data_IF_807821612431
#
_entry.id   IF_807821612431
#
_cell.length_a   1.000
_cell.length_b   1.000
_cell.length_c   1.000
_cell.angle_alpha   90.00
_cell.angle_beta   90.00
_cell.angle_gamma   90.00
#
_symmetry.space_group_name_H-M   'P 1'
#
loop_
_entity.id
_entity.type
_entity.pdbx_description
1 polymer ?
#
# COMPACT_ATOMS: atom_id res chain seq x y z
N UNK A 1 -17.38 14.54 -16.34
CA UNK A 1 -16.65 14.24 -16.98
C UNK A 1 -14.95 14.00 -15.89
N UNK A 2 -14.44 15.14 -15.54
CA UNK A 2 -13.29 15.46 -15.18
C UNK A 2 -13.16 14.18 -13.94
N UNK A 3 -13.74 14.78 -12.83
CA UNK A 3 -13.93 13.53 -11.68
C UNK A 3 -13.54 12.32 -12.02
N UNK A 4 -14.59 12.08 -12.61
CA UNK A 4 -14.60 10.04 -13.60
C UNK A 4 -12.94 10.31 -13.91
N UNK A 5 -12.82 10.91 -14.76
CA UNK A 5 -11.02 10.58 -15.30
C UNK A 5 -9.96 10.65 -13.89
N UNK A 6 -10.20 10.88 -13.14
CA UNK A 6 -9.26 11.25 -11.89
C UNK A 6 -9.07 9.93 -11.10
N UNK A 7 -10.82 9.67 -10.65
CA UNK A 7 -10.66 8.07 -10.31
C UNK A 7 -10.03 7.13 -11.00
N UNK A 8 -10.38 7.41 -12.43
CA UNK A 8 -10.02 6.38 -13.13
C UNK A 8 -8.38 6.22 -13.42
N UNK A 9 -7.87 7.50 -13.01
CA UNK A 9 -6.80 7.33 -13.33
C UNK A 9 -5.83 7.02 -12.04
N UNK A 10 -6.59 7.08 -10.79
CA UNK A 10 -6.35 6.81 -9.40
C UNK A 10 -6.66 5.34 -9.66
N UNK A 11 -7.03 4.37 -9.47
CA UNK A 11 -7.19 3.10 -9.72
C UNK A 11 -6.55 2.87 -10.84
N UNK A 12 -6.35 2.87 -11.62
CA UNK A 12 -5.04 3.04 -12.58
C UNK A 12 -3.57 2.61 -11.99
N UNK A 13 -3.15 3.81 -10.90
CA UNK A 13 -2.30 3.52 -10.09
C UNK A 13 -1.99 2.95 -9.60
N UNK A 14 -3.39 2.62 -8.36
CA UNK A 14 -3.05 2.25 -7.39
C UNK A 14 -2.62 0.72 -7.95
N UNK A 15 -3.36 0.37 -9.06
CA UNK A 15 -3.39 -1.02 -9.56
C UNK A 15 -1.56 -1.28 -10.28
N UNK A 16 -1.18 -0.46 -10.60
CA UNK A 16 0.58 -0.67 -11.12
C UNK A 16 1.09 -0.92 -9.68
N UNK A 17 0.85 0.39 -8.66
CA UNK A 17 1.56 0.34 -7.50
C UNK A 17 1.63 -1.54 -6.60
N UNK A 18 0.16 -1.87 -6.92
CA UNK A 18 0.02 -3.11 -6.51
C UNK A 18 1.13 -4.40 -6.86
N UNK A 19 0.81 -4.33 -8.46
CA UNK A 19 1.79 -4.75 -9.61
C UNK A 19 3.51 -4.64 -9.17
N UNK A 20 3.75 -3.50 -8.94
CA UNK A 20 4.54 -3.34 -8.70
C UNK A 20 5.56 -3.82 -7.31
N UNK A 21 4.56 -3.82 -6.29
CA UNK A 21 4.64 -4.28 -5.31
C UNK A 21 4.72 -5.98 -5.12
N UNK A 22 4.04 -6.27 -5.88
CA UNK A 22 3.86 -8.21 -6.00
C UNK A 22 5.15 -8.26 -6.83
N UNK A 23 5.87 -7.61 -7.86
CA UNK A 23 7.05 -8.16 -8.59
C UNK A 23 8.44 -7.89 -7.59
N UNK A 24 8.18 -6.73 -6.50
CA UNK A 24 9.55 -6.69 -5.55
C UNK A 24 9.20 -7.63 -4.95
N UNK A 25 8.14 -8.25 -4.21
CA UNK A 25 8.10 -9.66 -3.11
C UNK A 25 8.68 -10.71 -4.01
N UNK A 26 7.94 -10.87 -5.45
CA UNK A 26 8.22 -12.17 -5.72
C UNK A 26 10.05 -11.81 -6.43
N UNK A 27 10.53 -10.71 -6.93
CA UNK A 27 12.48 -10.45 -6.52
C UNK A 27 12.65 -10.90 -5.28
N UNK A 28 12.07 -10.64 -3.99
CA UNK A 28 13.14 -10.84 -2.86
C UNK A 28 12.96 -12.08 -2.42
N UNK A 29 12.12 -12.97 -2.79
CA UNK A 29 12.00 -14.21 -2.50
C UNK A 29 12.94 -15.06 -3.01
N UNK A 30 13.66 -14.66 -4.87
CA UNK A 30 14.73 -15.10 -5.69
C UNK A 30 16.24 -14.92 -5.04
N UNK A 31 16.10 -13.98 -4.22
CA UNK A 31 17.57 -13.48 -4.04
C UNK A 31 18.17 -14.04 -2.81
N UNK A 32 18.89 -14.78 -2.43
CA UNK A 32 20.30 -15.19 -1.52
C UNK A 32 20.47 -13.85 -1.30
N UNK A 33 20.31 -13.02 -0.73
CA UNK A 33 20.52 -11.46 -0.43
C UNK A 33 20.74 -11.33 1.01
N UNK A 34 21.92 -10.87 1.78
CA UNK A 34 21.84 -10.58 2.76
C UNK A 34 20.71 -9.91 3.78
N UNK A 35 20.76 -10.64 5.04
CA UNK A 35 19.51 -10.26 6.14
C UNK A 35 19.20 -8.58 6.14
N UNK A 36 20.50 -7.60 6.05
CA UNK A 36 20.10 -6.44 5.89
C UNK A 36 19.08 -5.63 4.42
N UNK A 37 19.83 -6.44 3.48
CA UNK A 37 18.53 -6.23 2.39
C UNK A 37 17.10 -6.51 2.23
N UNK A 38 17.27 -7.71 2.73
CA UNK A 38 16.20 -8.06 2.76
C UNK A 38 15.09 -7.03 4.11
N UNK A 39 15.41 -6.52 4.66
CA UNK A 39 15.47 -6.00 5.71
C UNK A 39 14.61 -4.26 4.92
N UNK A 40 15.46 -3.87 4.50
CA UNK A 40 15.73 -2.87 3.30
C UNK A 40 14.44 -2.93 2.46
N UNK A 41 14.04 -4.47 2.01
CA UNK A 41 13.03 -5.00 0.76
C UNK A 41 11.98 -4.44 1.46
N UNK A 42 11.98 -5.27 2.90
CA UNK A 42 10.42 -5.07 3.52
C UNK A 42 10.23 -4.20 3.95
N UNK A 43 11.17 -3.43 4.69
CA UNK A 43 10.68 -1.52 4.46
C UNK A 43 10.06 -0.87 3.55
N UNK A 44 10.72 -1.39 2.41
CA UNK A 44 10.43 -0.70 0.65
C UNK A 44 9.35 -0.68 0.69
N UNK A 45 8.55 -2.26 0.44
CA UNK A 45 7.09 -2.81 0.46
C UNK A 45 5.91 -2.34 0.98
N UNK A 46 6.59 -2.22 3.15
CA UNK A 46 5.34 -1.55 3.78
C UNK A 46 5.47 0.10 3.37
N UNK A 47 6.53 0.94 2.93
CA UNK A 47 6.27 2.31 2.84
C UNK A 47 5.54 2.02 1.38
N UNK A 48 5.75 1.18 0.60
CA UNK A 48 4.17 1.10 -1.18
C UNK A 48 2.87 0.70 -0.51
N UNK A 49 2.59 -0.10 0.29
CA UNK A 49 1.51 -0.55 1.18
C UNK A 49 0.93 1.18 1.94
N UNK A 50 1.99 2.19 2.69
CA UNK A 50 0.99 3.25 3.14
C UNK A 50 1.20 4.44 2.31
N UNK A 51 1.69 4.25 1.43
CA UNK A 51 1.22 4.89 -0.14
C UNK A 51 0.18 5.05 -0.33
N UNK A 52 -0.52 3.39 -0.80
CA UNK A 52 -1.97 2.73 -1.04
C UNK A 52 -2.37 3.47 -0.49
N UNK A 53 -2.45 3.27 0.88
CA UNK A 53 -3.73 3.12 1.82
C UNK A 53 -4.04 5.19 2.13
N UNK A 54 -2.24 5.78 2.02
CA UNK A 54 -2.51 7.47 1.53
C UNK A 54 -3.43 7.88 0.65
N UNK A 55 -3.41 7.42 -0.90
CA UNK A 55 -4.08 7.59 -1.50
C UNK A 55 -5.35 7.00 -1.52
N UNK A 56 -6.04 6.01 -1.09
CA UNK A 56 -7.66 5.89 -0.35
C UNK A 56 -7.82 6.65 0.85
N UNK A 57 -7.06 6.95 1.88
CA UNK A 57 -7.34 8.16 2.56
C UNK A 57 -7.96 9.57 1.68
N UNK A 58 -7.09 10.02 0.61
CA UNK A 58 -7.37 11.38 -0.04
C UNK A 58 -8.64 10.73 -0.84
N UNK A 59 -8.74 9.64 -1.51
CA UNK A 59 -10.20 9.55 -1.91
C UNK A 59 -11.48 9.35 -0.97
N UNK A 60 -11.21 9.18 0.38
CA UNK A 60 -12.33 9.30 1.51
C UNK A 60 -12.48 10.71 1.54
N UNK A 61 -11.44 11.08 1.70
CA UNK A 61 -11.66 12.94 2.29
C UNK A 61 -12.45 13.60 1.17
N UNK A 62 -11.58 13.03 -0.56
CA UNK A 62 -12.53 13.59 -1.80
C UNK A 62 -13.83 13.49 -1.70
N UNK A 63 -14.47 12.11 -0.63
CA UNK A 63 -15.90 11.88 -0.72
C UNK A 63 -16.48 12.75 0.27
N UNK A 64 -15.70 12.98 1.37
CA UNK A 64 -16.89 14.35 2.62
C UNK A 64 -16.93 15.36 1.71
N UNK A 65 -15.79 15.90 0.61
CA UNK A 65 -15.93 17.48 0.38
C UNK A 65 -16.81 17.32 -0.89
N UNK A 66 -16.93 16.11 -1.59
CA UNK A 66 -18.39 16.53 -2.77
C UNK A 66 -19.55 15.36 -2.79
N UNK A 67 -20.02 14.58 -1.56
CA UNK A 67 -21.34 14.13 -1.22
C UNK A 67 -21.90 13.41 -2.49
N UNK A 68 -22.37 15.02 -3.09
CA UNK A 68 -23.60 14.39 -4.10
C UNK A 68 -23.19 14.35 -5.29
N UNK A 69 -22.30 14.25 -5.46
CA UNK A 69 -21.18 13.69 -6.91
C UNK A 69 -21.41 12.23 -6.17
N UNK A 70 -20.57 12.02 -5.17
CA UNK A 70 -20.38 10.23 -5.05
C UNK A 70 -21.98 9.77 -4.88
N UNK A 71 -22.82 10.08 -4.36
CA UNK A 71 -23.84 9.46 -3.94
C UNK A 71 -24.79 9.49 -5.56
N UNK A 72 -24.50 10.72 -6.69
CA UNK A 72 -25.29 10.61 -7.87
C UNK A 72 -24.53 10.01 -9.03
N UNK A 73 -23.26 9.04 -8.55
CA UNK A 73 -22.82 8.41 -9.41
C UNK A 73 -22.50 6.68 -8.49
N UNK A 74 -22.93 6.74 -7.54
CA UNK A 74 -23.21 4.76 -7.13
C UNK A 74 -21.96 4.69 -6.77
N UNK A 75 -20.41 5.72 -6.76
CA UNK A 75 -19.44 5.53 -6.58
C UNK A 75 -19.15 5.32 -5.24
N UNK A 76 -19.77 5.53 -3.88
CA UNK A 76 -20.02 5.36 -3.06
C UNK A 76 -19.38 4.16 -2.30
N UNK A 77 -20.31 2.99 -2.39
CA UNK A 77 -20.12 1.76 -2.46
C UNK A 77 -18.87 1.39 -1.97
N UNK A 78 -18.28 1.86 -3.73
CA UNK A 78 -17.22 1.69 -4.28
C UNK A 78 -15.37 2.26 -3.33
N UNK A 79 -15.59 3.41 -2.71
CA UNK A 79 -14.69 3.96 -1.98
C UNK A 79 -14.97 3.36 -0.54
N UNK A 80 -16.12 2.98 -0.20
CA UNK A 80 -16.22 2.57 1.03
C UNK A 80 -15.63 1.22 0.94
N UNK A 81 -15.69 0.05 0.23
CA UNK A 81 -14.63 -1.03 -0.39
C UNK A 81 -13.47 -0.94 -0.30
N UNK A 82 -13.12 0.21 -0.50
CA UNK A 82 -11.57 0.24 -0.62
C UNK A 82 -10.93 0.58 0.54
N UNK A 83 -11.60 1.66 1.43
CA UNK A 83 -11.23 1.97 2.50
C UNK A 83 -11.37 0.70 3.54
N UNK A 84 -12.22 -0.30 3.53
CA UNK A 84 -12.46 -1.23 4.36
C UNK A 84 -11.00 -2.32 4.03
N UNK A 85 -11.01 -2.37 2.39
CA UNK A 85 -9.62 -3.00 2.17
C UNK A 85 -8.68 -2.39 2.63
N UNK A 86 -8.59 -1.49 2.76
CA UNK A 86 -6.75 -0.73 3.25
C UNK A 86 -7.16 -0.79 4.71
N UNK A 87 -8.38 -0.51 6.06
CA UNK A 87 -8.34 -1.37 7.05
C UNK A 87 -7.87 -2.55 7.44
N UNK A 88 -8.60 -3.47 6.56
CA UNK A 88 -8.42 -4.99 6.95
C UNK A 88 -7.32 -5.30 6.93
N UNK A 89 -6.69 -5.23 5.47
CA UNK A 89 -5.69 -6.16 4.59
C UNK A 89 -4.48 -5.04 4.51
N UNK A 90 -4.43 -4.14 4.11
CA UNK A 90 -3.16 -3.21 3.78
C UNK A 90 -2.45 -2.75 4.94
N UNK A 91 -3.32 -2.46 6.04
CA UNK A 91 -2.86 -1.66 7.80
C UNK A 91 -1.81 -2.67 8.47
N UNK A 92 -2.74 -3.71 8.28
CA UNK A 92 -1.95 -4.90 9.04
C UNK A 92 -0.76 -5.64 7.70
N UNK A 93 -0.65 -5.34 6.97
CA UNK A 93 0.33 -6.04 5.79
C UNK A 93 1.67 -4.89 5.94
N UNK A 94 1.04 -3.54 6.15
CA UNK A 94 2.05 -2.50 6.49
C UNK A 94 2.90 -3.26 7.89
N UNK A 95 2.17 -3.57 8.88
CA UNK A 95 2.52 -3.55 10.14
C UNK A 95 3.52 -4.55 10.33
N UNK A 96 3.59 -5.91 9.61
CA UNK A 96 3.78 -7.10 8.98
C UNK A 96 5.46 -6.73 8.66
N UNK A 97 5.16 -5.54 7.71
CA UNK A 97 6.49 -5.70 6.90
C UNK A 97 7.44 -4.76 7.45
N UNK A 98 7.18 -3.43 8.39
CA UNK A 98 7.94 -3.00 9.64
C UNK A 98 8.51 -3.78 10.75
N UNK A 99 7.44 -4.52 11.51
CA UNK A 99 8.23 -5.93 12.01
C UNK A 99 9.16 -6.63 11.82
N UNK A 100 9.05 -7.14 10.60
CA UNK A 100 9.84 -8.22 9.48
C UNK A 100 11.15 -7.23 9.56
N UNK A 101 11.18 -6.01 8.49
CA UNK A 101 12.43 -5.05 8.50
C UNK A 101 13.43 -4.98 9.96
N UNK A 102 12.43 -4.60 11.25
CA UNK A 102 12.94 -4.52 12.74
C UNK A 102 13.66 -5.58 13.06
N UNK A 103 13.03 -6.83 12.90
CA UNK A 103 13.70 -8.23 13.32
C UNK A 103 14.99 -8.18 12.45
N UNK A 104 14.78 -8.61 11.15
CA UNK A 104 16.02 -8.49 10.31
C UNK A 104 16.92 -7.77 10.40
N UNK A 105 16.51 -6.33 11.05
CA UNK A 105 17.55 -5.52 11.26
C UNK A 105 18.57 -5.75 12.49
N UNK A 106 17.64 -6.02 13.20
CA UNK A 106 18.17 -6.28 14.68
C UNK A 106 19.28 -7.70 14.47
N UNK A 107 18.83 -8.70 13.96
CA UNK A 107 19.60 -9.98 14.21
C UNK A 107 20.94 -9.49 13.00
N UNK A 108 20.83 -8.62 11.53
CA UNK A 108 21.96 -8.23 11.45
C UNK A 108 22.94 -7.57 12.39
N UNK A 109 22.29 -6.74 13.38
CA UNK A 109 23.34 -5.63 13.87
C UNK A 109 24.00 -7.03 15.26
N UNK A 110 23.05 -7.95 15.67
CA UNK A 110 23.71 -8.81 16.69
C UNK A 110 24.81 -9.83 16.31
N UNK A 111 24.40 -9.77 14.45
CA UNK A 111 25.81 -10.86 14.25
C UNK A 111 27.06 -9.59 13.75
N UNK A 112 27.06 -8.63 14.24
CA UNK A 112 27.79 -7.80 13.92
C UNK A 112 29.26 -7.77 14.85
N UNK A 113 28.71 -8.21 16.48
CA UNK A 113 29.36 -7.81 17.43
C UNK A 113 30.07 -9.29 17.84
#
# INVERSE_FOLDING_TARGET
>A
MAVSNTVFMLDVLTLALVVLSLILLVRNREYERSAFENSVNALIFGLLMMAIIKGIDVLSLSKEAAPNFFASTGLEAYVGGMVTVAQVALLPLFAVCVLVAVIFAKDAFENLS
#
